data_IF_521742641682
#
_entry.id   IF_521742641682
#
_cell.length_a   1.000
_cell.length_b   1.000
_cell.length_c   1.000
_cell.angle_alpha   90.00
_cell.angle_beta   90.00
_cell.angle_gamma   90.00
#
_symmetry.space_group_name_H-M   'P 1'
#
loop_
_entity.id
_entity.type
_entity.pdbx_description
1 polymer ?
#
# COMPACT_ATOMS: atom_id res chain seq x y z
N UNK A 1 10.05 -29.99 -32.22
CA UNK A 1 10.96 -31.15 -31.53
C UNK A 1 10.48 -31.06 -30.74
N UNK A 2 10.60 -32.37 -30.19
CA UNK A 2 9.61 -32.91 -28.54
C UNK A 2 11.02 -32.57 -27.66
N UNK A 3 10.52 -31.91 -26.74
CA UNK A 3 11.14 -31.87 -25.32
C UNK A 3 11.13 -32.95 -24.53
N UNK A 4 11.94 -33.74 -23.97
CA UNK A 4 12.09 -34.81 -23.38
C UNK A 4 12.30 -34.78 -22.00
N UNK A 5 10.79 -34.63 -20.87
CA UNK A 5 11.47 -34.87 -19.50
C UNK A 5 10.64 -35.04 -19.05
N UNK A 6 10.76 -36.27 -18.61
CA UNK A 6 9.78 -37.63 -17.88
C UNK A 6 9.66 -37.66 -16.15
N UNK A 7 8.54 -36.58 -15.84
CA UNK A 7 9.20 -36.93 -14.52
C UNK A 7 8.87 -38.16 -13.43
N UNK A 8 8.09 -39.15 -14.12
CA UNK A 8 8.02 -40.35 -14.23
C UNK A 8 8.96 -41.46 -13.74
N UNK A 9 9.79 -41.14 -14.64
CA UNK A 9 10.80 -41.83 -15.54
C UNK A 9 12.31 -41.59 -14.78
N UNK A 10 12.40 -40.57 -14.48
CA UNK A 10 13.62 -40.10 -14.32
C UNK A 10 13.79 -39.20 -12.73
N UNK A 11 13.72 -40.70 -11.95
CA UNK A 11 13.63 -40.64 -10.52
C UNK A 11 14.93 -39.81 -9.71
N UNK A 12 15.65 -39.36 -10.48
CA UNK A 12 16.88 -39.00 -9.63
C UNK A 12 16.62 -37.50 -9.27
N UNK A 13 15.82 -36.98 -9.56
CA UNK A 13 15.47 -35.29 -9.51
C UNK A 13 15.11 -35.13 -8.13
N UNK A 14 14.86 -35.70 -7.59
CA UNK A 14 14.01 -35.90 -5.80
C UNK A 14 15.87 -36.19 -4.96
N UNK A 15 16.88 -35.82 -5.37
CA UNK A 15 17.98 -35.95 -5.17
C UNK A 15 17.96 -34.22 -4.27
N UNK A 16 18.60 -34.05 -2.73
CA UNK A 16 18.33 -33.24 -1.89
C UNK A 16 19.78 -31.85 -2.63
N UNK A 17 19.34 -30.95 -3.36
CA UNK A 17 20.05 -29.74 -4.00
C UNK A 17 20.09 -29.95 -5.69
N UNK A 18 19.26 -31.10 -6.22
CA UNK A 18 19.19 -31.09 -7.76
C UNK A 18 18.17 -29.79 -7.90
N UNK A 19 17.68 -29.13 -7.65
CA UNK A 19 16.63 -28.47 -7.72
C UNK A 19 17.42 -27.30 -7.96
N UNK A 20 18.25 -26.80 -6.62
CA UNK A 20 18.47 -26.06 -6.26
C UNK A 20 19.89 -25.61 -7.35
N UNK A 21 20.74 -26.31 -7.79
CA UNK A 21 21.53 -26.52 -9.02
C UNK A 21 20.81 -25.74 -10.39
N UNK A 22 19.72 -26.74 -10.54
CA UNK A 22 19.23 -26.43 -11.64
C UNK A 22 18.70 -25.09 -11.52
N UNK A 23 17.86 -24.01 -10.59
CA UNK A 23 17.74 -22.86 -10.59
C UNK A 23 18.77 -21.84 -10.23
N UNK A 24 20.04 -22.33 -9.77
CA UNK A 24 21.51 -21.56 -9.71
C UNK A 24 21.73 -21.30 -11.73
N UNK A 25 21.61 -22.36 -12.25
CA UNK A 25 21.88 -22.15 -13.47
C UNK A 25 21.06 -21.31 -14.32
N UNK A 26 19.82 -21.76 -14.09
CA UNK A 26 18.45 -20.81 -14.57
C UNK A 26 18.86 -18.91 -14.46
N UNK A 27 18.99 -19.22 -13.20
CA UNK A 27 19.61 -17.31 -12.90
C UNK A 27 21.07 -16.72 -14.08
N UNK A 28 21.85 -17.36 -13.28
CA UNK A 28 22.90 -17.43 -14.31
C UNK A 28 22.90 -16.90 -15.77
N UNK A 29 22.15 -17.40 -16.72
CA UNK A 29 21.75 -17.53 -17.71
C UNK A 29 20.43 -16.07 -17.78
N UNK A 30 19.52 -15.82 -17.02
CA UNK A 30 18.41 -14.63 -16.45
C UNK A 30 19.07 -13.80 -16.54
N UNK A 31 20.41 -13.57 -15.96
CA UNK A 31 21.46 -12.62 -15.71
C UNK A 31 21.75 -11.91 -17.55
N UNK A 32 22.44 -12.61 -17.99
CA UNK A 32 23.13 -12.72 -19.44
C UNK A 32 21.74 -11.91 -20.47
N UNK A 33 20.73 -12.43 -20.18
CA UNK A 33 19.46 -12.31 -21.62
C UNK A 33 18.40 -11.74 -20.93
N UNK A 34 18.06 -10.51 -21.01
CA UNK A 34 16.98 -9.74 -20.25
C UNK A 34 16.24 -10.65 -20.97
N UNK A 35 15.23 -10.85 -20.13
CA UNK A 35 13.36 -11.26 -20.60
C UNK A 35 12.83 -10.49 -21.83
N UNK A 36 13.05 -10.64 -23.16
CA UNK A 36 12.60 -9.98 -24.24
C UNK A 36 10.51 -10.11 -24.37
N UNK A 37 10.25 -11.13 -23.53
CA UNK A 37 8.82 -11.58 -24.19
C UNK A 37 7.96 -11.31 -22.62
N UNK A 38 7.05 -10.12 -22.74
CA UNK A 38 6.36 -9.79 -22.11
C UNK A 38 5.34 -10.91 -21.81
N UNK A 39 5.62 -11.71 -20.93
CA UNK A 39 4.63 -12.86 -20.31
C UNK A 39 2.70 -12.69 -19.74
N UNK A 40 3.23 -11.10 -19.61
CA UNK A 40 1.63 -10.87 -19.28
C UNK A 40 1.28 -10.04 -20.49
N UNK A 41 1.64 -10.34 -21.77
CA UNK A 41 0.88 -9.26 -22.90
C UNK A 41 -0.12 -9.90 -22.75
N UNK A 42 -0.66 -11.26 -22.77
CA UNK A 42 -1.94 -11.54 -23.64
C UNK A 42 -2.62 -11.82 -22.49
N UNK A 43 -2.18 -11.02 -21.19
CA UNK A 43 -3.56 -10.86 -19.97
C UNK A 43 -4.38 -9.98 -20.33
N UNK A 44 -5.39 -9.74 -19.86
CA UNK A 44 -6.27 -8.32 -20.02
C UNK A 44 -5.61 -7.62 -18.55
N UNK A 45 -5.54 -6.17 -18.51
CA UNK A 45 -5.47 -5.67 -17.15
C UNK A 45 -6.05 -6.05 -16.25
N UNK A 46 -5.42 -6.05 -15.05
CA UNK A 46 -6.06 -6.29 -13.64
C UNK A 46 -7.46 -5.01 -13.75
N UNK A 47 -8.16 -5.64 -13.55
CA UNK A 47 -9.57 -4.36 -13.17
C UNK A 47 -9.30 -4.03 -11.67
N UNK A 48 -9.68 -2.60 -11.88
CA UNK A 48 -9.33 -1.78 -10.40
C UNK A 48 -10.73 -1.87 -9.57
N UNK A 49 -11.04 -3.04 -9.26
CA UNK A 49 -12.44 -3.50 -8.53
C UNK A 49 -12.04 -2.68 -7.18
N UNK A 50 -11.10 -3.18 -6.42
CA UNK A 50 -10.88 -2.85 -4.98
C UNK A 50 -10.35 -1.13 -5.01
N UNK A 51 -9.85 -0.64 -6.07
CA UNK A 51 -9.62 1.07 -6.18
C UNK A 51 -11.09 1.94 -5.78
N UNK A 52 -10.60 2.29 -4.01
CA UNK A 52 -11.56 3.10 -3.72
C UNK A 52 -11.43 4.20 -4.20
N UNK A 53 -12.27 5.59 -4.00
CA UNK A 53 -11.60 6.90 -4.18
C UNK A 53 -11.22 7.59 -2.58
N UNK A 54 -10.71 6.75 -1.25
CA UNK A 54 -10.00 7.05 -0.43
C UNK A 54 -8.71 7.15 -0.51
N UNK A 55 -8.52 5.27 -1.43
CA UNK A 55 -7.29 4.67 -1.99
C UNK A 55 -6.44 5.56 -3.05
N UNK A 56 -7.41 6.28 -3.66
CA UNK A 56 -6.90 6.75 -4.71
C UNK A 56 -6.13 8.37 -4.00
N UNK A 57 -7.29 9.20 -3.64
CA UNK A 57 -6.68 10.20 -2.45
C UNK A 57 -5.24 9.68 -1.75
N UNK A 58 -5.15 8.58 -0.89
CA UNK A 58 -4.52 8.44 -0.25
C UNK A 58 -2.84 8.41 -1.29
N UNK A 59 -3.16 7.84 -2.11
CA UNK A 59 -1.69 7.49 -3.07
C UNK A 59 -1.48 8.85 -3.58
N UNK A 60 -2.19 9.50 -3.87
CA UNK A 60 -1.94 11.13 -4.45
C UNK A 60 -1.15 11.75 -3.14
N UNK A 61 -1.85 12.18 -2.16
CA UNK A 61 -1.20 12.19 -0.95
C UNK A 61 0.22 11.79 -0.98
N UNK A 62 0.33 11.23 -0.62
CA UNK A 62 1.41 9.94 -0.74
C UNK A 62 2.87 10.45 -1.93
N UNK A 63 2.50 10.14 -3.23
CA UNK A 63 3.06 11.00 -3.77
C UNK A 63 3.47 12.87 -4.48
N UNK A 64 2.84 13.29 -3.56
CA UNK A 64 2.58 14.58 -3.25
C UNK A 64 3.39 14.92 -2.24
N UNK A 65 3.88 13.67 -1.12
CA UNK A 65 4.80 14.42 0.07
C UNK A 65 4.02 14.82 0.79
N UNK A 66 2.85 14.61 0.60
CA UNK A 66 1.30 15.66 2.03
C UNK A 66 1.62 14.81 3.21
N UNK A 67 1.70 15.10 4.90
CA UNK A 67 1.29 14.76 5.87
C UNK A 67 0.08 14.65 6.29
N UNK A 68 -0.36 13.60 6.91
CA UNK A 68 -1.37 13.61 7.08
C UNK A 68 -2.47 13.72 8.02
N UNK A 69 -3.06 14.50 7.77
CA UNK A 69 -4.47 15.51 8.31
C UNK A 69 -4.26 15.54 9.66
N UNK A 70 -4.00 16.33 10.90
CA UNK A 70 -3.63 15.62 11.93
C UNK A 70 -5.70 15.34 12.72
N UNK A 71 -5.45 14.79 13.63
CA UNK A 71 -7.03 14.49 14.09
C UNK A 71 -7.02 15.41 15.51
N UNK A 72 -8.13 16.72 14.61
CA UNK A 72 -8.68 17.71 15.06
C UNK A 72 -9.17 16.96 16.55
N UNK A 73 -8.29 17.23 17.69
CA UNK A 73 -8.59 17.10 19.08
C UNK A 73 -9.23 18.19 19.61
N UNK A 74 -9.87 19.51 18.71
CA UNK A 74 -10.57 20.48 19.74
C UNK A 74 -12.16 20.75 19.74
N UNK A 75 -12.20 19.32 19.09
CA UNK A 75 -13.91 18.86 19.51
C UNK A 75 -13.67 18.33 21.01
N UNK A 76 -13.18 17.32 21.23
CA UNK A 76 -12.69 16.96 22.83
C UNK A 76 -12.11 17.58 24.31
N UNK A 77 -11.44 18.58 24.00
CA UNK A 77 -10.71 19.63 24.37
C UNK A 77 -11.79 20.81 24.45
N UNK A 78 -12.17 20.53 25.82
CA UNK A 78 -13.06 22.21 26.35
C UNK A 78 -12.51 22.61 26.63
N UNK A 79 -12.24 24.36 25.83
CA UNK A 79 -11.28 25.13 26.09
C UNK A 79 -11.77 26.12 27.51
N UNK A 80 -11.48 26.57 28.19
CA UNK A 80 -11.67 27.37 29.09
C UNK A 80 -11.35 28.99 28.64
N UNK A 81 -12.62 29.39 28.65
CA UNK A 81 -12.13 30.98 27.50
C UNK A 81 -10.49 31.24 27.89
N UNK A 82 -10.21 31.30 27.68
CA UNK A 82 -8.23 32.15 27.73
C UNK A 82 -8.45 33.73 28.68
N UNK A 83 -8.22 33.45 30.01
CA UNK A 83 -7.55 34.02 30.96
C UNK A 83 -7.68 35.38 30.51
N UNK A 84 -7.66 36.29 29.12
CA UNK A 84 -7.60 37.67 28.79
C UNK A 84 -8.65 38.03 27.82
N UNK A 85 -9.88 36.94 27.30
CA UNK A 85 -11.06 37.12 26.71
C UNK A 85 -12.18 36.79 27.63
N UNK A 86 -11.92 36.30 28.74
CA UNK A 86 -12.81 36.38 29.97
C UNK A 86 -14.15 37.47 30.54
N UNK A 87 -13.85 38.59 29.63
CA UNK A 87 -14.32 39.69 29.84
C UNK A 87 -15.30 39.63 28.54
N UNK A 88 -14.84 39.34 27.23
CA UNK A 88 -15.61 39.05 25.79
C UNK A 88 -16.53 37.90 25.96
N UNK A 89 -17.91 38.81 25.73
CA UNK A 89 -19.33 37.83 26.00
C UNK A 89 -18.88 36.77 24.38
N UNK A 90 -18.40 37.24 23.28
CA UNK A 90 -18.74 36.12 22.18
C UNK A 90 -17.50 35.44 22.46
N UNK A 91 -16.60 35.24 22.80
CA UNK A 91 -16.19 34.06 23.58
C UNK A 91 -16.32 32.81 24.15
N UNK A 92 -17.30 33.71 25.39
CA UNK A 92 -18.20 32.62 26.33
C UNK A 92 -19.29 31.82 25.60
N UNK A 93 -19.78 32.96 24.27
CA UNK A 93 -20.76 32.27 23.52
C UNK A 93 -20.20 30.40 22.35
N UNK A 94 -19.14 31.27 22.18
CA UNK A 94 -18.58 30.23 21.64
C UNK A 94 -18.29 28.73 22.19
N UNK A 95 -17.89 29.10 23.31
CA UNK A 95 -17.57 28.14 24.49
C UNK A 95 -18.94 27.18 24.46
N UNK A 96 -19.70 27.91 25.06
CA UNK A 96 -21.32 27.30 25.14
C UNK A 96 -21.43 26.63 23.83
N UNK A 97 -21.54 26.95 22.61
CA UNK A 97 -22.27 26.29 21.60
C UNK A 97 -21.29 25.19 21.09
N UNK A 98 -19.90 25.42 21.74
CA UNK A 98 -19.32 24.20 21.13
C UNK A 98 -19.56 23.10 22.30
N UNK A 99 -19.88 23.02 23.67
CA UNK A 99 -20.27 22.32 24.77
C UNK A 99 -21.72 21.78 24.54
N UNK A 100 -22.79 22.13 23.75
CA UNK A 100 -23.78 21.55 23.04
C UNK A 100 -23.84 21.04 22.29
N UNK A 101 -22.79 21.14 21.45
CA UNK A 101 -22.72 19.85 20.42
C UNK A 101 -21.76 18.69 20.98
N UNK A 102 -22.03 18.38 22.21
CA UNK A 102 -21.56 17.28 22.80
C UNK A 102 -22.98 16.23 22.90
#
# INVERSE_FOLDING_TARGET
>A
MLIDALPYYDQGYDDPGARDHAVALIQEEMMLYKPTKDYLQHFPLPDDKFETQILKNEMDRMTNSQPMESINMKRYELPEPATGLRTDVDAWRLSVENSQAQ
#
